data_IF_799983407761
#
_entry.id   IF_799983407761
#
_cell.length_a   1.000
_cell.length_b   1.000
_cell.length_c   1.000
_cell.angle_alpha   90.00
_cell.angle_beta   90.00
_cell.angle_gamma   90.00
#
_symmetry.space_group_name_H-M   'P 1'
#
loop_
_entity.id
_entity.type
_entity.pdbx_description
1 polymer ?
#
# COMPACT_ATOMS: atom_id res chain seq x y z
N UNK A 1 40.32 -65.66 11.69
CA UNK A 1 40.28 -63.99 12.69
C UNK A 1 41.87 -63.57 11.39
N UNK A 2 41.74 -62.75 10.63
CA UNK A 2 42.49 -61.64 10.15
C UNK A 2 41.35 -60.28 9.56
N UNK A 3 41.31 -59.30 9.53
CA UNK A 3 40.29 -58.49 9.18
C UNK A 3 40.75 -58.16 7.91
N UNK A 4 40.32 -57.73 7.00
CA UNK A 4 40.81 -56.68 5.83
C UNK A 4 40.10 -55.30 6.08
N UNK A 5 40.81 -54.40 5.91
CA UNK A 5 40.19 -53.28 6.45
C UNK A 5 40.28 -52.53 4.46
N UNK A 6 39.18 -52.61 3.76
CA UNK A 6 38.61 -51.52 3.09
C UNK A 6 38.56 -49.96 2.97
N UNK A 7 39.57 -49.70 2.74
CA UNK A 7 39.69 -48.01 2.73
C UNK A 7 39.17 -47.25 1.74
N UNK A 8 37.90 -46.91 2.24
CA UNK A 8 36.94 -46.57 1.06
C UNK A 8 37.91 -44.65 0.64
N UNK A 9 37.93 -44.77 -0.20
CA UNK A 9 38.15 -43.15 -1.36
C UNK A 9 37.23 -42.37 -0.93
N UNK A 10 36.90 -41.54 -0.01
CA UNK A 10 35.55 -39.90 -0.48
C UNK A 10 35.98 -39.58 -1.72
N UNK A 11 34.81 -39.52 -2.25
CA UNK A 11 35.10 -38.86 -3.47
C UNK A 11 34.97 -37.59 -2.88
N UNK A 12 35.75 -37.28 -3.13
CA UNK A 12 35.53 -35.04 -3.26
C UNK A 12 34.59 -34.96 -3.70
N UNK A 13 33.34 -33.97 -3.63
CA UNK A 13 32.24 -33.83 -4.14
C UNK A 13 33.30 -32.33 -5.13
N UNK A 14 32.64 -32.83 -6.43
CA UNK A 14 33.96 -31.25 -7.37
C UNK A 14 32.90 -29.94 -6.99
N UNK A 15 33.94 -29.22 -6.31
CA UNK A 15 32.98 -27.96 -5.82
C UNK A 15 32.84 -27.62 -7.22
N UNK A 16 31.69 -26.59 -7.47
CA UNK A 16 31.75 -26.33 -8.55
C UNK A 16 32.23 -24.91 -8.66
N UNK A 17 33.00 -25.00 -9.30
CA UNK A 17 33.73 -23.44 -9.59
C UNK A 17 33.05 -22.54 -10.05
N UNK A 18 32.18 -21.66 -8.48
CA UNK A 18 31.45 -20.32 -9.41
C UNK A 18 32.56 -19.86 -10.39
N UNK A 19 32.27 -19.80 -11.73
CA UNK A 19 33.06 -18.54 -12.52
C UNK A 19 32.31 -17.41 -11.70
N UNK A 20 33.47 -16.56 -11.92
CA UNK A 20 33.02 -15.21 -11.35
C UNK A 20 32.05 -14.15 -12.48
N UNK A 21 31.12 -13.92 -12.24
CA UNK A 21 30.21 -13.42 -13.08
C UNK A 21 30.88 -12.24 -14.00
N UNK A 22 30.79 -13.00 -15.61
CA UNK A 22 31.42 -11.96 -16.41
C UNK A 22 30.59 -10.25 -16.08
N UNK A 23 31.58 -9.14 -16.22
CA UNK A 23 30.33 -8.14 -16.08
C UNK A 23 30.88 -7.85 -17.95
N UNK A 24 29.99 -7.51 -18.36
CA UNK A 24 29.90 -6.77 -20.20
C UNK A 24 29.33 -5.33 -19.76
N UNK A 25 30.68 -4.82 -20.42
CA UNK A 25 30.16 -3.37 -20.17
C UNK A 25 28.84 -2.45 -21.74
N UNK A 26 27.80 -2.52 -21.23
CA UNK A 26 27.01 -1.89 -22.53
C UNK A 26 27.48 -0.60 -23.51
N UNK A 27 27.36 -0.54 -24.59
CA UNK A 27 27.74 1.00 -25.13
C UNK A 27 26.23 1.70 -25.08
N UNK A 28 25.95 3.22 -25.37
CA UNK A 28 24.78 3.67 -25.53
C UNK A 28 24.06 3.48 -26.78
N UNK A 29 23.58 2.19 -26.77
CA UNK A 29 22.87 1.34 -27.97
C UNK A 29 22.13 0.39 -27.49
N UNK A 30 20.53 0.56 -28.02
CA UNK A 30 19.78 -0.37 -26.92
C UNK A 30 19.69 -1.58 -27.78
N UNK A 31 20.72 -2.08 -28.86
CA UNK A 31 20.66 -3.10 -29.30
C UNK A 31 22.08 -3.89 -29.12
N UNK A 32 23.31 -3.34 -28.29
CA UNK A 32 23.92 -4.23 -28.02
C UNK A 32 23.43 -4.32 -26.39
N UNK A 33 22.51 -3.70 -26.09
CA UNK A 33 21.56 -4.05 -24.65
C UNK A 33 20.80 -5.04 -24.32
N UNK A 34 20.00 -5.47 -25.64
CA UNK A 34 19.43 -6.61 -26.02
C UNK A 34 20.18 -7.88 -26.14
N UNK A 35 21.45 -7.46 -26.54
CA UNK A 35 22.23 -8.57 -27.06
C UNK A 35 22.76 -8.68 -25.61
N UNK A 36 23.02 -8.06 -24.66
CA UNK A 36 23.95 -8.25 -23.10
C UNK A 36 22.74 -8.96 -22.44
N UNK A 37 21.41 -8.85 -22.32
CA UNK A 37 20.56 -9.26 -22.02
C UNK A 37 20.45 -11.18 -22.63
N UNK A 38 20.11 -11.40 -24.02
CA UNK A 38 20.13 -12.50 -24.28
C UNK A 38 21.27 -13.14 -23.90
N UNK A 39 22.57 -12.83 -23.77
CA UNK A 39 23.97 -13.27 -22.83
C UNK A 39 23.53 -13.84 -22.05
N UNK A 40 22.66 -12.74 -21.21
CA UNK A 40 22.56 -13.15 -19.36
C UNK A 40 21.78 -14.29 -19.01
N UNK A 41 20.50 -14.32 -20.03
CA UNK A 41 19.82 -15.24 -20.27
C UNK A 41 20.44 -16.31 -20.38
N UNK A 42 21.49 -16.85 -21.29
CA UNK A 42 21.97 -17.93 -21.52
C UNK A 42 23.34 -18.06 -20.58
N UNK A 43 23.28 -17.34 -18.93
CA UNK A 43 24.92 -17.79 -18.93
C UNK A 43 25.19 -17.03 -18.77
N UNK A 44 26.28 -16.18 -19.83
CA UNK A 44 27.26 -16.07 -20.61
C UNK A 44 27.88 -14.89 -19.55
N UNK A 45 27.00 -14.00 -19.75
CA UNK A 45 27.26 -12.07 -18.81
C UNK A 45 26.49 -12.11 -18.06
N UNK A 46 26.25 -12.74 -16.84
CA UNK A 46 24.95 -12.23 -16.03
C UNK A 46 24.92 -10.78 -15.39
N UNK A 47 26.40 -10.10 -15.70
CA UNK A 47 26.43 -9.06 -14.38
C UNK A 47 26.83 -7.78 -16.05
N UNK A 48 25.52 -6.67 -16.14
CA UNK A 48 25.44 -6.49 -17.11
C UNK A 48 25.84 -4.17 -16.43
N UNK A 49 26.68 -3.82 -17.18
CA UNK A 49 26.87 -2.44 -16.73
C UNK A 49 26.69 -1.67 -18.07
N UNK A 50 25.99 -0.61 -17.60
CA UNK A 50 25.14 0.53 -18.82
C UNK A 50 26.07 1.58 -18.45
N UNK A 51 26.24 1.89 -19.87
CA UNK A 51 26.97 3.45 -20.20
C UNK A 51 26.27 4.20 -18.91
N UNK A 52 27.51 5.24 -18.56
CA UNK A 52 26.57 6.14 -17.42
C UNK A 52 25.83 7.27 -17.89
N UNK A 53 24.86 7.49 -17.24
CA UNK A 53 23.80 8.73 -17.57
C UNK A 53 23.00 8.46 -19.32
N UNK A 54 23.49 7.51 -20.05
CA UNK A 54 22.64 6.87 -21.10
C UNK A 54 21.56 6.55 -20.86
N UNK A 55 20.88 7.16 -22.35
CA UNK A 55 19.44 6.97 -22.44
C UNK A 55 19.22 5.77 -23.39
N UNK A 56 18.97 4.67 -23.07
CA UNK A 56 18.24 3.68 -24.19
C UNK A 56 16.94 3.57 -24.30
N UNK A 57 16.48 4.20 -25.67
CA UNK A 57 15.12 3.89 -26.26
C UNK A 57 14.36 2.72 -26.66
N UNK A 58 13.91 2.47 -26.45
CA UNK A 58 13.15 1.24 -26.82
C UNK A 58 11.97 1.33 -27.46
N UNK A 59 11.88 1.07 -28.82
CA UNK A 59 11.13 1.48 -29.79
C UNK A 59 10.31 0.15 -30.25
N UNK A 60 9.98 -0.84 -30.45
CA UNK A 60 9.86 -1.96 -30.65
C UNK A 60 9.82 -3.08 -29.69
N UNK A 61 8.71 -4.15 -29.87
CA UNK A 61 8.63 -4.86 -28.60
C UNK A 61 9.91 -6.39 -29.02
N UNK A 62 10.67 -7.06 -28.08
CA UNK A 62 11.17 -7.56 -28.28
C UNK A 62 10.66 -9.34 -28.70
N UNK A 63 9.00 -9.43 -27.94
CA UNK A 63 8.58 -10.25 -27.80
C UNK A 63 6.90 -9.49 -27.68
N UNK A 64 5.77 -9.88 -28.01
CA UNK A 64 4.34 -9.18 -27.12
C UNK A 64 4.59 -9.05 -26.17
N UNK A 65 3.99 -7.82 -26.06
CA UNK A 65 4.21 -6.74 -25.17
C UNK A 65 5.03 -6.49 -23.64
N UNK A 66 6.69 -6.69 -24.80
CA UNK A 66 7.54 -6.76 -23.59
C UNK A 66 8.49 -6.39 -24.58
N UNK A 67 9.21 -5.53 -24.39
CA UNK A 67 10.93 -4.41 -25.22
C UNK A 67 11.84 -4.76 -24.99
N UNK A 68 12.14 -5.48 -23.90
CA UNK A 68 13.72 -6.22 -23.87
C UNK A 68 13.27 -7.79 -23.37
N UNK A 69 14.31 -8.39 -24.14
CA UNK A 69 14.31 -10.15 -23.46
C UNK A 69 13.47 -10.32 -22.46
N UNK A 70 12.62 -11.39 -22.39
CA UNK A 70 12.70 -11.92 -20.86
C UNK A 70 13.57 -12.71 -20.08
N UNK A 71 13.54 -11.87 -19.01
CA UNK A 71 14.55 -12.66 -18.03
C UNK A 71 13.56 -13.77 -17.45
N UNK A 72 15.04 -14.72 -18.24
CA UNK A 72 14.68 -16.69 -18.06
C UNK A 72 15.74 -17.27 -17.09
N UNK A 73 16.99 -15.71 -16.72
CA UNK A 73 17.80 -16.82 -15.83
C UNK A 73 17.34 -17.00 -14.25
N UNK A 74 17.29 -18.12 -14.20
CA UNK A 74 17.09 -18.55 -12.49
C UNK A 74 18.22 -18.44 -11.98
N UNK A 75 19.64 -18.49 -12.07
CA UNK A 75 20.55 -17.98 -11.78
C UNK A 75 20.77 -16.36 -11.29
N UNK A 76 20.38 -15.50 -12.12
CA UNK A 76 20.08 -14.14 -12.35
C UNK A 76 20.36 -13.24 -12.93
N UNK A 77 20.09 -12.52 -13.39
CA UNK A 77 20.77 -11.06 -13.95
C UNK A 77 20.71 -9.62 -13.22
N UNK A 78 22.00 -9.22 -13.24
CA UNK A 78 22.25 -7.89 -12.56
C UNK A 78 22.31 -7.19 -13.83
N UNK A 79 21.85 -5.71 -13.71
CA UNK A 79 22.29 -4.59 -14.47
C UNK A 79 22.04 -3.36 -13.50
N UNK A 80 23.28 -3.06 -13.27
CA UNK A 80 23.63 -1.91 -12.98
C UNK A 80 24.04 -1.03 -13.81
N UNK A 81 22.70 0.16 -14.23
CA UNK A 81 22.47 1.37 -14.36
C UNK A 81 23.17 2.33 -14.59
N UNK A 82 23.93 2.55 -13.76
CA UNK A 82 25.06 3.80 -13.11
C UNK A 82 24.56 5.38 -13.87
N UNK A 83 22.69 5.05 -13.59
CA UNK A 83 21.94 6.43 -13.53
C UNK A 83 21.19 6.47 -14.93
N UNK A 84 21.74 5.77 -15.66
CA UNK A 84 21.10 5.37 -17.05
C UNK A 84 19.68 5.44 -17.26
N UNK A 85 18.86 5.49 -18.33
CA UNK A 85 17.43 5.50 -18.34
C UNK A 85 17.43 4.71 -19.63
N UNK A 86 16.02 3.40 -19.00
CA UNK A 86 15.69 2.46 -19.77
C UNK A 86 14.06 3.24 -20.20
N UNK A 87 13.94 3.63 -21.85
CA UNK A 87 12.64 4.14 -22.17
C UNK A 87 11.77 3.45 -23.18
N UNK A 88 10.55 3.40 -22.91
CA UNK A 88 9.67 2.93 -23.80
C UNK A 88 9.32 4.44 -24.79
N UNK A 89 9.47 4.39 -26.27
CA UNK A 89 9.28 5.44 -27.25
C UNK A 89 8.43 4.73 -28.28
N UNK A 90 8.03 5.61 -29.01
CA UNK A 90 7.36 5.22 -30.28
C UNK A 90 5.48 5.13 -29.65
N UNK A 91 4.48 4.33 -30.79
CA UNK A 91 3.47 4.14 -30.54
C UNK A 91 2.99 3.00 -30.02
N UNK A 92 3.85 2.08 -30.23
CA UNK A 92 3.68 0.14 -29.95
C UNK A 92 3.89 -0.14 -28.62
N UNK A 93 2.89 -0.41 -28.30
CA UNK A 93 2.76 -0.63 -27.12
C UNK A 93 3.25 -1.78 -25.90
N UNK A 94 4.31 -2.24 -25.14
CA UNK A 94 5.05 -2.69 -24.62
C UNK A 94 5.41 -2.45 -23.08
N UNK A 95 5.73 -2.97 -22.05
CA UNK A 95 6.48 -2.89 -21.01
C UNK A 95 7.96 -3.10 -21.14
N UNK A 96 8.79 -2.58 -20.33
CA UNK A 96 10.42 -2.66 -20.64
C UNK A 96 10.64 -4.20 -19.95
N UNK A 97 10.78 -4.99 -18.86
CA UNK A 97 10.98 -5.85 -18.18
C UNK A 97 9.87 -6.75 -18.25
N UNK A 98 9.91 -8.26 -18.46
CA UNK A 98 9.50 -9.18 -17.79
C UNK A 98 10.43 -9.81 -16.98
N UNK A 99 9.96 -10.29 -16.16
CA UNK A 99 10.89 -11.73 -15.14
C UNK A 99 10.31 -12.81 -14.71
N UNK A 100 10.96 -14.08 -15.72
CA UNK A 100 9.94 -15.02 -15.62
C UNK A 100 8.84 -14.67 -17.37
N UNK A 101 8.65 -15.96 -17.85
CA UNK A 101 7.73 -16.47 -18.56
C UNK A 101 6.58 -16.68 -18.42
N UNK A 102 6.59 -18.29 -17.36
CA UNK A 102 5.65 -18.86 -16.84
C UNK A 102 6.19 -19.29 -15.28
N UNK A 103 5.23 -20.10 -14.49
CA UNK A 103 5.52 -20.95 -13.35
C UNK A 103 7.05 -21.37 -13.83
N UNK A 104 7.21 -22.11 -14.95
CA UNK A 104 7.78 -23.35 -15.34
C UNK A 104 9.19 -22.61 -15.58
N UNK A 105 9.31 -21.36 -16.19
CA UNK A 105 10.26 -20.84 -16.39
C UNK A 105 10.40 -19.23 -15.74
N UNK A 106 10.85 -19.28 -14.80
CA UNK A 106 11.19 -18.05 -13.50
C UNK A 106 12.50 -17.35 -14.50
N UNK A 107 12.44 -16.53 -13.36
CA UNK A 107 13.76 -15.54 -13.48
C UNK A 107 13.99 -14.56 -12.55
N UNK A 108 15.47 -13.78 -12.64
CA UNK A 108 15.97 -13.26 -11.62
C UNK A 108 16.30 -11.79 -11.72
N UNK A 109 16.08 -11.04 -11.27
CA UNK A 109 16.35 -9.78 -11.80
C UNK A 109 16.98 -8.74 -10.67
N UNK A 110 18.05 -8.09 -10.84
CA UNK A 110 18.58 -6.90 -10.11
C UNK A 110 18.74 -6.00 -10.62
N UNK A 111 18.15 -4.63 -10.64
CA UNK A 111 18.59 -3.48 -11.00
C UNK A 111 19.23 -2.50 -10.03
N UNK A 112 19.97 -2.08 -10.24
CA UNK A 112 20.66 -0.69 -9.49
C UNK A 112 21.45 0.27 -10.18
N UNK A 113 20.38 1.56 -9.42
CA UNK A 113 20.89 2.85 -10.45
C UNK A 113 20.65 3.03 -11.92
N UNK A 114 19.04 2.82 -11.66
CA UNK A 114 18.24 2.64 -12.89
C UNK A 114 16.90 3.36 -13.11
N UNK A 115 16.60 4.06 -14.03
CA UNK A 115 15.41 4.74 -14.48
C UNK A 115 15.02 3.98 -15.34
N UNK A 116 13.52 3.41 -15.18
CA UNK A 116 12.32 2.45 -16.45
C UNK A 116 10.93 3.11 -16.06
N UNK A 117 11.00 3.98 -17.47
CA UNK A 117 9.71 4.75 -17.83
C UNK A 117 8.88 4.32 -19.21
N UNK A 118 7.96 4.50 -18.67
CA UNK A 118 6.83 4.73 -19.82
C UNK A 118 6.45 3.59 -20.48
N UNK A 119 6.86 2.42 -19.81
CA UNK A 119 6.11 1.36 -20.22
C UNK A 119 4.53 1.09 -20.58
N UNK A 120 4.27 0.31 -21.55
CA UNK A 120 2.88 0.59 -22.04
C UNK A 120 2.16 -0.85 -22.44
N UNK A 121 2.21 -1.84 -21.60
CA UNK A 121 1.79 -3.22 -22.16
C UNK A 121 0.39 -3.08 -22.75
N UNK A 122 -0.60 -3.73 -23.67
CA UNK A 122 -1.60 -3.59 -23.88
C UNK A 122 -2.84 -4.52 -23.07
N UNK A 123 -1.70 -5.74 -22.76
CA UNK A 123 -2.72 -6.95 -22.12
C UNK A 123 -3.09 -6.53 -20.62
N UNK A 124 -4.26 -7.20 -20.26
CA UNK A 124 -4.58 -7.31 -19.16
C UNK A 124 -4.01 -7.78 -17.88
N UNK A 125 -2.48 -8.07 -18.22
CA UNK A 125 -1.67 -8.83 -16.92
C UNK A 125 -0.47 -7.71 -16.31
N UNK A 126 -1.07 -6.64 -16.62
CA UNK A 126 -0.36 -5.36 -16.14
C UNK A 126 0.99 -5.27 -16.36
N UNK A 127 1.55 -4.79 -15.24
CA UNK A 127 3.15 -4.26 -15.12
C UNK A 127 3.84 -3.44 -15.81
N UNK A 128 3.30 -2.16 -16.20
CA UNK A 128 3.78 -1.01 -17.25
C UNK A 128 5.32 -1.01 -17.50
N UNK A 129 5.92 -0.92 -16.33
CA UNK A 129 7.14 -0.59 -16.55
C UNK A 129 8.11 -2.60 -16.33
N UNK A 130 7.72 -2.91 -15.42
CA UNK A 130 7.77 -4.13 -15.24
C UNK A 130 7.09 -5.18 -14.72
N UNK A 131 6.84 -6.46 -14.88
CA UNK A 131 6.55 -7.78 -14.58
C UNK A 131 7.29 -8.83 -13.99
N UNK A 132 6.75 -8.70 -13.09
CA UNK A 132 7.59 -10.01 -12.60
C UNK A 132 6.78 -11.27 -12.06
N UNK A 133 6.65 -12.36 -12.85
CA UNK A 133 5.72 -13.85 -13.18
C UNK A 133 6.09 -14.72 -12.14
N UNK A 134 5.04 -15.77 -11.99
CA UNK A 134 5.40 -16.70 -10.83
C UNK A 134 6.84 -17.10 -10.62
N UNK A 135 6.85 -17.50 -9.32
CA UNK A 135 7.95 -18.32 -9.20
C UNK A 135 9.35 -17.55 -9.34
N UNK A 136 9.29 -15.63 -9.61
CA UNK A 136 10.41 -15.32 -10.41
C UNK A 136 10.65 -14.30 -9.07
N UNK A 137 12.53 -13.53 -9.33
CA UNK A 137 12.53 -12.78 -8.21
C UNK A 137 12.89 -11.37 -8.85
N UNK A 138 12.82 -10.22 -8.06
CA UNK A 138 12.89 -8.99 -8.53
C UNK A 138 13.96 -8.20 -7.27
N UNK A 139 14.82 -7.32 -7.51
CA UNK A 139 15.30 -6.82 -6.57
C UNK A 139 15.89 -5.47 -7.26
N UNK A 140 15.46 -3.87 -6.68
CA UNK A 140 15.97 -2.44 -6.89
C UNK A 140 16.50 -2.06 -6.26
N UNK A 141 17.82 -1.13 -6.61
CA UNK A 141 18.18 -0.57 -5.14
C UNK A 141 18.71 0.52 -6.17
N UNK A 142 17.87 1.80 -5.70
CA UNK A 142 18.28 3.38 -6.16
C UNK A 142 17.50 3.08 -7.60
N UNK A 143 15.97 2.64 -7.35
CA UNK A 143 15.50 2.64 -9.10
C UNK A 143 14.24 3.25 -8.88
N UNK A 144 14.14 4.19 -10.19
CA UNK A 144 12.83 4.76 -10.59
C UNK A 144 12.07 4.45 -11.49
N UNK A 145 10.98 3.62 -11.31
CA UNK A 145 9.84 3.07 -11.93
C UNK A 145 8.89 4.18 -12.36
N UNK A 146 8.76 4.84 -13.51
CA UNK A 146 8.01 6.22 -13.71
C UNK A 146 7.00 6.17 -14.76
N UNK A 147 6.30 7.01 -14.96
CA UNK A 147 5.10 7.42 -15.81
C UNK A 147 4.71 6.32 -16.96
N UNK A 148 4.53 5.22 -16.63
CA UNK A 148 4.23 3.57 -17.20
C UNK A 148 2.23 3.94 -16.58
N UNK A 149 1.73 2.99 -17.92
CA UNK A 149 0.53 2.56 -17.95
C UNK A 149 -0.09 1.37 -18.11
N UNK A 150 -0.66 1.06 -17.17
CA UNK A 150 -1.24 -1.24 -17.04
C UNK A 150 -2.41 -1.15 -17.24
N UNK A 151 -3.09 -2.49 -16.69
CA UNK A 151 -4.29 -2.63 -16.63
C UNK A 151 -4.12 -3.18 -15.06
N UNK A 152 -3.29 -3.26 -14.23
CA UNK A 152 -2.71 -3.47 -13.07
C UNK A 152 -1.39 -3.46 -12.97
N UNK A 153 -0.61 -2.68 -11.43
CA UNK A 153 0.67 -2.51 -11.39
C UNK A 153 0.99 -1.77 -12.87
N UNK A 154 0.72 -0.08 -12.58
CA UNK A 154 1.18 0.96 -13.29
C UNK A 154 2.72 0.87 -13.70
N UNK A 155 3.42 0.80 -12.37
CA UNK A 155 4.63 0.80 -12.83
C UNK A 155 5.05 0.06 -12.77
N UNK A 156 4.84 -1.42 -11.48
CA UNK A 156 5.32 -2.76 -11.67
C UNK A 156 4.16 -4.25 -11.26
N UNK A 157 4.26 -4.88 -11.21
CA UNK A 157 3.31 -5.79 -10.78
C UNK A 157 4.33 -7.40 -10.33
N UNK A 158 3.57 -7.78 -9.25
CA UNK A 158 4.44 -8.98 -8.30
C UNK A 158 2.87 -9.85 -8.57
N UNK A 159 3.23 -11.12 -9.47
CA UNK A 159 2.48 -11.64 -9.24
C UNK A 159 2.18 -13.31 -8.42
N UNK A 160 1.12 -14.11 -7.83
CA UNK A 160 1.50 -14.88 -6.77
C UNK A 160 2.77 -15.76 -6.57
N UNK A 161 3.34 -15.89 -5.71
CA UNK A 161 4.66 -16.91 -5.74
C UNK A 161 5.97 -16.04 -6.30
N UNK A 162 5.65 -14.62 -5.95
CA UNK A 162 6.98 -13.90 -6.30
C UNK A 162 7.48 -13.45 -5.25
N UNK A 163 8.95 -13.08 -5.24
CA UNK A 163 9.64 -12.66 -4.09
C UNK A 163 10.14 -10.99 -5.14
N UNK A 164 10.11 -9.96 -4.01
CA UNK A 164 10.17 -8.81 -4.51
C UNK A 164 10.94 -7.53 -3.34
N UNK A 165 12.35 -7.20 -3.97
CA UNK A 165 12.47 -6.30 -2.76
C UNK A 165 13.04 -4.74 -3.99
N UNK A 166 12.86 -3.83 -3.00
CA UNK A 166 12.60 -2.48 -3.60
C UNK A 166 13.65 -1.85 -2.60
N UNK A 167 14.92 -0.74 -2.54
CA UNK A 167 15.41 -0.20 -1.62
C UNK A 167 15.77 1.15 -1.75
N UNK A 168 15.67 2.20 -1.29
CA UNK A 168 15.87 3.64 -2.09
C UNK A 168 15.39 4.48 -3.28
N UNK A 169 14.40 3.82 -3.39
CA UNK A 169 13.43 3.36 -5.14
C UNK A 169 11.78 4.50 -4.83
N UNK A 170 12.30 5.12 -6.04
CA UNK A 170 10.95 6.04 -6.45
C UNK A 170 9.70 5.07 -7.51
N UNK A 171 8.91 4.92 -7.32
CA UNK A 171 7.56 4.82 -8.14
C UNK A 171 6.32 6.01 -8.49
N UNK A 172 6.56 6.71 -9.57
CA UNK A 172 6.34 7.85 -9.70
C UNK A 172 5.01 8.02 -10.80
N UNK A 173 3.90 8.53 -11.08
CA UNK A 173 3.49 9.10 -12.33
C UNK A 173 3.00 7.78 -13.05
N UNK A 174 2.88 6.53 -12.68
CA UNK A 174 2.72 5.78 -12.90
C UNK A 174 0.93 5.81 -12.97
N UNK A 175 0.12 5.22 -13.83
CA UNK A 175 -1.10 4.87 -14.12
C UNK A 175 -1.78 3.38 -14.28
N UNK A 176 -3.10 3.18 -13.70
CA UNK A 176 -3.65 2.33 -14.24
C UNK A 176 -5.02 2.33 -15.00
N UNK A 177 -5.26 1.73 -16.27
CA UNK A 177 -6.70 2.20 -17.18
C UNK A 177 -7.63 0.79 -17.32
N UNK A 178 -8.37 1.14 -17.64
CA UNK A 178 -8.97 -0.52 -17.53
C UNK A 178 -9.95 -1.04 -16.54
N UNK A 179 -10.83 -2.12 -17.11
CA UNK A 179 -11.77 -2.72 -15.91
C UNK A 179 -10.81 -3.26 -14.45
N UNK A 180 -10.01 -3.64 -14.25
CA UNK A 180 -9.18 -4.06 -13.46
C UNK A 180 -8.00 -3.53 -12.71
N UNK A 181 -8.30 -2.11 -12.61
CA UNK A 181 -7.46 -1.18 -12.53
C UNK A 181 -6.96 -0.90 -10.99
N UNK A 182 -6.01 -1.73 -10.36
CA UNK A 182 -5.22 -2.02 -9.22
C UNK A 182 -3.88 -1.61 -9.12
N UNK A 183 -3.08 -0.44 -8.18
CA UNK A 183 -2.34 -0.65 -7.76
C UNK A 183 -1.54 0.25 -8.78
N UNK A 184 -1.13 1.70 -8.97
CA UNK A 184 -0.92 2.68 -9.86
C UNK A 184 0.49 3.08 -9.80
N UNK A 185 1.06 2.59 -8.54
CA UNK A 185 2.60 2.69 -8.59
C UNK A 185 2.93 0.66 -8.83
N UNK A 186 2.33 0.03 -7.65
CA UNK A 186 2.48 -1.22 -7.36
C UNK A 186 1.63 -2.05 -7.25
N UNK A 187 1.49 -3.31 -7.78
CA UNK A 187 0.29 -4.20 -7.08
C UNK A 187 0.82 -5.42 -7.04
N UNK A 188 1.16 -6.01 -5.91
CA UNK A 188 1.82 -7.45 -5.32
C UNK A 188 0.44 -8.46 -4.90
N UNK A 189 0.62 -9.58 -5.73
CA UNK A 189 -0.01 -10.86 -4.65
C UNK A 189 1.06 -11.52 -4.07
N UNK A 190 2.63 -11.28 -3.92
CA UNK A 190 3.63 -11.91 -3.66
C UNK A 190 4.21 -11.51 -2.57
N UNK A 191 5.42 -12.02 -2.04
CA UNK A 191 6.06 -11.45 -0.98
C UNK A 191 6.80 -10.16 -1.30
N UNK A 192 6.36 -8.84 -1.21
CA UNK A 192 7.50 -7.64 -1.48
C UNK A 192 7.64 -7.38 0.06
N UNK A 193 8.87 -6.56 -0.07
CA UNK A 193 9.65 -5.69 0.63
C UNK A 193 10.03 -4.72 0.20
N UNK A 194 9.40 -3.12 0.98
CA UNK A 194 9.87 -2.13 0.31
C UNK A 194 10.59 -1.17 1.06
N UNK A 195 11.85 -0.80 0.97
CA UNK A 195 12.55 0.16 2.13
C UNK A 195 12.74 1.42 1.84
N UNK A 196 12.51 2.11 2.54
CA UNK A 196 12.59 3.75 2.10
C UNK A 196 12.83 3.92 0.45
N UNK A 197 11.18 3.26 0.50
CA UNK A 197 10.86 3.98 -1.29
C UNK A 197 9.30 4.59 -1.21
N UNK A 198 9.87 5.35 -2.11
CA UNK A 198 8.67 6.59 -2.12
C UNK A 198 7.33 6.43 -3.53
N UNK A 199 6.12 6.32 -3.22
CA UNK A 199 4.78 6.45 -4.11
C UNK A 199 4.89 8.04 -4.16
N UNK A 200 5.08 8.65 -5.46
CA UNK A 200 4.54 9.87 -5.67
C UNK A 200 3.46 9.75 -6.59
N UNK A 201 2.67 10.47 -6.66
CA UNK A 201 1.59 11.10 -7.76
C UNK A 201 1.41 9.49 -8.73
N UNK A 202 0.95 8.29 -8.63
CA UNK A 202 0.32 7.56 -8.99
C UNK A 202 -1.14 7.75 -8.89
N UNK A 203 -1.57 6.62 -9.82
CA UNK A 203 -3.42 7.00 -10.26
C UNK A 203 -3.89 5.21 -10.54
N UNK A 204 -5.20 4.86 -10.29
CA UNK A 204 -5.47 3.76 -10.14
C UNK A 204 -6.80 4.19 -9.81
N UNK A 205 -8.13 2.94 -10.03
CA UNK A 205 -8.93 3.04 -9.60
C UNK A 205 -8.95 2.63 -7.80
N UNK A 206 -7.98 1.20 -7.65
CA UNK A 206 -7.85 0.83 -6.55
C UNK A 206 -6.53 0.72 -5.81
N UNK A 207 -6.15 1.67 -4.96
CA UNK A 207 -4.54 1.54 -4.42
C UNK A 207 -4.05 2.33 -5.09
N UNK A 208 -4.07 3.57 -5.50
CA UNK A 208 -3.30 5.12 -6.41
C UNK A 208 -2.32 4.73 -6.32
N UNK A 209 -1.40 4.67 -5.05
CA UNK A 209 -0.04 4.31 -5.25
C UNK A 209 0.14 2.52 -5.06
N UNK A 210 -0.20 2.01 -4.51
CA UNK A 210 -0.06 0.61 -4.08
C UNK A 210 -1.61 -0.43 -4.04
N UNK A 211 -1.31 -1.10 -4.63
CA UNK A 211 -2.77 -2.54 -4.90
C UNK A 211 -2.04 -3.49 -4.21
N UNK A 212 -2.80 -4.28 -2.86
CA UNK A 212 -2.45 -5.87 -2.83
C UNK A 212 -3.35 -6.27 -2.45
N UNK A 213 -3.27 -7.41 -2.38
CA UNK A 213 -4.11 -8.22 -2.20
C UNK A 213 -3.86 -9.91 -1.68
N UNK A 214 -3.08 -10.55 -2.01
CA UNK A 214 -2.64 -11.48 -1.31
C UNK A 214 -1.23 -11.64 -1.06
N UNK A 215 -0.37 -12.46 -0.37
CA UNK A 215 0.91 -12.91 -0.09
C UNK A 215 0.94 -11.61 1.17
N UNK A 216 2.36 -11.20 0.85
CA UNK A 216 2.61 -10.34 2.17
C UNK A 216 3.66 -8.96 1.61
N UNK A 217 2.99 -8.00 2.09
CA UNK A 217 3.45 -6.75 1.95
C UNK A 217 4.44 -6.26 2.78
N UNK A 218 5.23 -5.68 2.91
CA UNK A 218 6.19 -5.60 4.18
C UNK A 218 7.09 -4.18 3.35
N UNK A 219 6.17 -2.87 4.37
CA UNK A 219 6.70 -1.60 3.84
C UNK A 219 7.41 -0.48 5.49
N UNK A 220 8.71 -0.61 5.25
CA UNK A 220 9.82 -0.02 6.30
C UNK A 220 10.37 1.63 5.66
N UNK A 221 9.80 2.13 6.28
CA UNK A 221 10.10 3.82 5.80
C UNK A 221 9.98 4.06 4.01
N UNK A 222 10.34 4.91 3.71
CA UNK A 222 9.73 5.99 2.93
C UNK A 222 8.26 6.90 2.79
N UNK A 223 7.83 7.22 2.13
CA UNK A 223 6.31 8.24 1.88
C UNK A 223 5.89 7.58 0.69
N UNK A 224 4.38 7.59 0.87
CA UNK A 224 3.33 7.43 -0.04
C UNK A 224 2.52 8.33 -0.21
N UNK A 225 2.70 9.36 -1.68
CA UNK A 225 2.48 10.67 -1.33
C UNK A 225 1.51 10.86 -2.72
N UNK A 226 0.42 11.55 -2.75
CA UNK A 226 -0.20 12.57 -3.57
C UNK A 226 -0.77 11.50 -4.92
N UNK A 227 -0.82 10.31 -4.41
CA UNK A 227 -1.35 9.24 -4.90
C UNK A 227 -3.10 9.35 -4.88
N UNK A 228 -3.61 8.86 -6.11
CA UNK A 228 -4.93 9.13 -6.60
C UNK A 228 -5.44 7.98 -6.75
N UNK A 229 -7.05 7.13 -6.20
CA UNK A 229 -7.26 6.81 -5.81
C UNK A 229 -9.23 6.99 -6.80
N UNK A 230 -10.21 6.23 -7.82
CA UNK A 230 -11.19 6.27 -7.58
C UNK A 230 -12.49 5.70 -7.05
N UNK A 231 -11.64 4.74 -6.28
CA UNK A 231 -12.53 4.20 -5.53
C UNK A 231 -12.39 3.70 -4.05
N UNK A 232 -11.07 3.25 -3.64
CA UNK A 232 -10.57 2.95 -2.62
C UNK A 232 -8.74 3.11 -2.60
N UNK A 233 -8.62 3.41 -1.35
CA UNK A 233 -7.14 3.52 -1.38
C UNK A 233 -6.10 4.41 -1.66
N UNK A 234 -6.65 5.72 -1.39
CA UNK A 234 -5.82 6.88 -2.17
C UNK A 234 -4.36 6.48 -2.19
N UNK A 235 -3.84 6.23 -1.31
CA UNK A 235 -2.20 5.52 -0.81
C UNK A 235 -2.36 3.89 -1.19
N UNK A 236 -2.46 3.23 -0.47
CA UNK A 236 -2.93 2.07 -0.55
C UNK A 236 -4.07 1.31 -0.55
N UNK A 237 -4.31 0.73 -0.93
CA UNK A 237 -5.29 -0.53 -1.11
C UNK A 237 -5.18 -2.35 -0.71
N UNK A 238 -5.26 -2.54 1.00
CA UNK A 238 -5.22 -3.87 0.90
C UNK A 238 -6.54 -4.69 1.24
N UNK A 239 -7.22 -5.02 -0.06
CA UNK A 239 -8.60 -5.38 -0.38
C UNK A 239 -8.29 -7.12 0.23
N UNK A 240 -7.87 -8.09 -0.54
CA UNK A 240 -8.19 -9.17 -0.09
C UNK A 240 -7.03 -10.04 0.96
N UNK A 241 -7.12 -11.55 1.20
CA UNK A 241 -6.40 -12.25 2.81
C UNK A 241 -4.75 -12.11 2.63
N UNK A 242 -3.87 -10.97 2.09
CA UNK A 242 -2.68 -10.74 2.38
C UNK A 242 -2.78 -10.04 3.57
N UNK A 243 -1.01 -10.42 4.62
CA UNK A 243 -1.02 -9.41 5.25
C UNK A 243 0.01 -8.02 4.83
N UNK A 244 -0.71 -6.98 5.42
CA UNK A 244 0.11 -5.87 5.35
C UNK A 244 0.73 -5.14 6.50
N UNK A 245 2.53 -5.42 6.30
CA UNK A 245 3.17 -5.04 7.42
C UNK A 245 3.91 -3.45 7.14
N UNK A 246 3.34 -2.23 7.52
CA UNK A 246 4.00 -0.89 7.71
C UNK A 246 4.76 -0.42 8.93
N UNK A 247 6.22 0.04 8.99
CA UNK A 247 6.79 0.58 9.92
C UNK A 247 7.81 1.81 9.10
N UNK A 248 7.56 2.74 10.17
CA UNK A 248 8.28 4.00 10.64
C UNK A 248 7.99 4.88 8.72
N UNK A 249 6.51 4.65 8.14
CA UNK A 249 5.98 5.10 6.93
C UNK A 249 5.39 6.21 6.94
N UNK A 250 5.19 7.45 6.38
CA UNK A 250 4.60 8.31 5.71
C UNK A 250 3.56 8.37 5.11
N UNK A 251 2.55 8.25 5.05
CA UNK A 251 1.04 8.43 4.26
C UNK A 251 0.74 9.53 4.17
N UNK A 252 0.69 10.26 3.21
CA UNK A 252 0.49 11.78 3.62
C UNK A 252 -0.44 12.49 1.96
N UNK A 253 -1.48 13.27 2.23
CA UNK A 253 -2.29 14.16 1.22
C UNK A 253 -2.26 12.98 -0.05
N UNK A 254 -2.92 11.73 -0.01
CA UNK A 254 -3.09 10.99 -1.15
C UNK A 254 -4.96 11.36 -0.91
N UNK A 255 -5.58 11.16 -1.93
CA UNK A 255 -6.85 11.14 -2.42
C UNK A 255 -7.50 10.57 -3.18
N UNK A 256 -9.02 10.02 -2.52
CA UNK A 256 -10.08 9.11 -3.52
C UNK A 256 -10.92 10.21 -4.02
N UNK A 257 -10.99 10.42 -5.42
CA UNK A 257 -12.04 11.19 -6.25
C UNK A 257 -13.05 10.10 -6.94
N UNK A 258 -13.79 9.95 -6.36
CA UNK A 258 -15.06 9.31 -6.71
C UNK A 258 -15.35 9.73 -8.42
N UNK A 259 -15.66 9.18 -9.37
CA UNK A 259 -15.98 9.75 -10.55
C UNK A 259 -17.35 9.52 -11.02
N UNK A 260 -18.27 9.08 -9.61
CA UNK A 260 -19.82 9.34 -9.33
C UNK A 260 -20.21 7.84 -9.64
N UNK A 261 -19.27 6.75 -9.79
CA UNK A 261 -19.70 5.34 -10.42
C UNK A 261 -19.27 4.28 -8.89
N UNK A 262 -18.41 4.91 -7.84
CA UNK A 262 -18.30 3.77 -6.55
C UNK A 262 -18.51 4.48 -5.49
N UNK A 263 -18.12 4.02 -4.35
CA UNK A 263 -17.86 3.97 -2.90
C UNK A 263 -16.61 4.51 -2.66
N UNK A 264 -16.46 5.31 -2.17
CA UNK A 264 -14.81 6.41 -1.54
C UNK A 264 -14.45 5.91 -0.26
N UNK A 265 -13.71 5.00 -0.27
CA UNK A 265 -12.54 4.73 0.93
C UNK A 265 -11.53 4.96 0.94
N UNK A 266 -10.79 5.25 2.27
CA UNK A 266 -9.73 5.21 2.78
C UNK A 266 -8.75 5.81 1.62
N UNK A 267 -8.45 7.51 2.06
CA UNK A 267 -8.19 8.26 1.45
C UNK A 267 -6.29 8.21 1.55
N UNK A 268 -5.78 7.52 2.60
CA UNK A 268 -4.54 7.12 2.76
C UNK A 268 -4.86 5.56 2.73
N UNK A 269 -4.98 4.72 3.75
CA UNK A 269 -5.35 3.82 3.54
C UNK A 269 -6.67 2.65 3.60
N UNK A 270 -6.85 1.53 2.65
CA UNK A 270 -8.33 1.33 2.57
C UNK A 270 -7.33 -0.63 2.85
N UNK A 271 -8.28 -1.05 3.69
CA UNK A 271 -8.11 -2.40 4.55
C UNK A 271 -9.61 -3.06 4.10
N UNK A 272 -9.48 -4.39 3.09
CA UNK A 272 -11.24 -5.08 2.30
C UNK A 272 -11.40 -5.96 4.19
N UNK A 273 -11.45 -7.16 3.83
CA UNK A 273 -12.72 -8.08 4.84
C UNK A 273 -12.14 -8.55 5.72
N UNK A 274 -10.41 -9.35 5.24
CA UNK A 274 -9.96 -10.28 5.82
C UNK A 274 -8.24 -10.39 5.56
N UNK A 275 -7.75 -10.61 6.44
CA UNK A 275 -6.68 -10.52 6.94
C UNK A 275 -5.73 -10.09 8.22
N UNK A 276 -4.87 -9.64 8.40
CA UNK A 276 -4.50 -8.90 9.61
C UNK A 276 -3.00 -8.24 8.83
N UNK A 277 -3.13 -6.67 9.70
CA UNK A 277 -2.85 -5.35 9.03
C UNK A 277 -2.02 -4.74 10.38
N UNK A 278 -0.50 -4.50 10.66
CA UNK A 278 0.02 -3.63 11.69
C UNK A 278 0.88 -2.72 10.53
N UNK A 279 0.65 -1.64 11.54
CA UNK A 279 1.24 -0.33 11.42
C UNK A 279 1.63 0.02 12.24
N UNK A 280 2.91 0.47 12.49
CA UNK A 280 4.05 0.97 13.88
C UNK A 280 4.75 2.10 13.64
N UNK A 281 4.90 2.89 14.14
CA UNK A 281 5.76 3.57 14.10
C UNK A 281 5.62 4.87 12.83
N UNK A 282 4.71 4.94 12.33
CA UNK A 282 4.13 5.83 10.72
C UNK A 282 2.97 6.98 11.44
N UNK A 283 2.70 7.51 9.99
CA UNK A 283 1.46 8.74 10.01
C UNK A 283 1.12 8.72 8.78
N UNK A 284 -0.01 8.71 9.54
CA UNK A 284 -1.33 8.54 8.04
C UNK A 284 -1.89 9.94 8.64
N UNK A 285 -1.54 10.71 7.37
CA UNK A 285 -2.09 12.76 7.90
C UNK A 285 -2.47 13.27 6.16
N UNK A 286 -3.35 14.12 6.69
CA UNK A 286 -3.72 14.92 5.00
C UNK A 286 -4.42 14.02 4.34
N UNK A 287 -4.54 13.08 4.44
CA UNK A 287 -4.98 12.52 3.34
C UNK A 287 -6.84 12.89 3.18
N UNK A 288 -7.39 12.74 2.26
CA UNK A 288 -8.89 12.95 1.80
C UNK A 288 -9.80 12.14 0.21
N UNK A 289 -10.50 11.46 1.02
CA UNK A 289 -11.95 11.54 0.65
C UNK A 289 -13.07 12.68 0.31
N UNK A 290 -13.11 12.29 -1.08
CA UNK A 290 -14.29 13.26 -1.75
C UNK A 290 -15.91 12.59 -1.76
N UNK A 291 -16.57 12.62 -0.75
CA UNK A 291 -17.39 11.86 -0.86
C UNK A 291 -18.45 11.84 -1.73
N UNK A 292 -19.24 10.90 -2.57
CA UNK A 292 -20.13 11.26 -3.59
C UNK A 292 -21.42 10.32 -2.89
N UNK A 293 -20.81 9.47 -2.74
CA UNK A 293 -21.98 8.37 -1.82
C UNK A 293 -21.96 8.48 -0.28
N UNK A 294 -23.50 8.38 0.33
CA UNK A 294 -23.84 8.64 2.07
C UNK A 294 -22.91 7.18 2.75
N UNK A 295 -22.21 6.63 1.85
CA UNK A 295 -21.34 5.13 2.92
C UNK A 295 -19.63 5.19 2.40
N UNK A 296 -19.55 6.63 2.06
CA UNK A 296 -17.72 6.74 2.16
C UNK A 296 -17.52 7.26 3.24
N UNK A 297 -16.07 6.50 3.60
CA UNK A 297 -15.72 6.87 4.71
C UNK A 297 -14.44 6.41 4.70
N UNK A 298 -13.33 6.99 5.44
CA UNK A 298 -11.69 6.42 6.04
C UNK A 298 -11.07 7.30 5.89
N UNK A 299 -11.35 8.79 5.94
CA UNK A 299 -10.24 10.23 5.50
C UNK A 299 -9.08 9.79 5.52
N UNK A 300 -8.43 9.39 6.77
CA UNK A 300 -7.33 8.48 7.14
C UNK A 300 -7.18 6.59 6.76
N UNK A 301 -8.08 6.30 7.36
CA UNK A 301 -7.96 4.32 7.26
C UNK A 301 -9.53 4.31 6.74
N UNK A 302 -9.98 3.35 6.28
CA UNK A 302 -10.96 2.24 6.25
C UNK A 302 -10.87 1.04 6.14
N UNK A 303 -12.02 0.12 6.67
CA UNK A 303 -11.51 -0.43 7.41
C UNK A 303 -12.74 -1.76 7.34
N UNK A 304 -13.00 -2.61 6.06
CA UNK A 304 -13.82 -3.82 6.17
C UNK A 304 -14.20 -4.43 7.25
N UNK A 305 -13.49 -4.88 7.58
CA UNK A 305 -13.19 -6.00 8.39
C UNK A 305 -11.56 -6.63 8.73
N UNK A 306 -11.20 -7.92 8.90
CA UNK A 306 -10.34 -8.29 9.55
C UNK A 306 -9.44 -7.72 10.67
N UNK A 307 -8.22 -7.75 11.30
CA UNK A 307 -7.61 -7.38 11.88
C UNK A 307 -6.53 -5.90 11.61
N UNK A 308 -7.01 -4.95 12.01
CA UNK A 308 -5.56 -3.51 12.10
C UNK A 308 -5.32 -3.44 13.55
N UNK A 309 -3.75 -3.43 13.23
CA UNK A 309 -3.15 -3.19 14.36
C UNK A 309 -2.47 -1.57 14.34
N UNK A 310 -3.15 -0.69 14.98
CA UNK A 310 -1.93 1.05 14.87
C UNK A 310 -0.98 0.60 16.25
N UNK A 311 0.35 0.86 16.12
CA UNK A 311 1.39 1.02 17.82
C UNK A 311 2.16 1.98 17.23
N UNK A 312 2.05 2.69 18.21
CA UNK A 312 2.73 3.96 17.90
C UNK A 312 2.56 4.73 16.78
N UNK A 313 1.62 5.31 16.22
CA UNK A 313 0.98 5.47 14.66
C UNK A 313 -0.09 6.22 15.07
N UNK A 314 0.36 7.96 14.00
CA UNK A 314 -1.00 8.53 14.03
C UNK A 314 -1.73 8.88 13.26
N UNK A 315 -2.87 8.87 13.02
CA UNK A 315 -3.60 8.97 11.87
C UNK A 315 -4.51 10.69 12.25
N UNK A 316 -4.14 11.36 11.61
CA UNK A 316 -4.28 12.62 11.63
C UNK A 316 -4.44 13.70 10.66
N UNK A 317 -5.16 14.69 11.01
CA UNK A 317 -5.46 15.79 9.83
C UNK A 317 -6.24 15.27 8.61
N UNK A 318 -6.58 14.32 8.75
CA UNK A 318 -7.37 13.21 7.41
C UNK A 318 -8.80 14.30 7.01
N UNK A 319 -9.19 14.14 5.92
CA UNK A 319 -10.65 14.89 5.64
C UNK A 319 -11.64 14.09 4.68
N UNK A 320 -12.89 14.13 5.46
CA UNK A 320 -13.80 13.68 4.29
C UNK A 320 -14.64 15.20 4.14
N UNK A 321 -14.38 14.68 2.72
CA UNK A 321 -15.80 16.00 2.44
C UNK A 321 -16.74 15.83 1.25
N UNK A 322 -18.00 16.10 1.90
CA UNK A 322 -19.14 15.36 1.35
C UNK A 322 -20.12 15.19 2.26
N UNK A 323 -21.47 15.06 1.68
CA UNK A 323 -22.42 15.18 2.80
C UNK A 323 -22.63 13.01 3.03
N UNK A 324 -23.13 12.94 4.25
CA UNK A 324 -22.98 11.66 4.95
C UNK A 324 -22.08 11.05 5.10
N UNK A 325 -20.71 11.22 5.01
CA UNK A 325 -19.24 10.83 5.69
C UNK A 325 -19.10 10.52 6.41
N UNK A 326 -18.45 8.73 6.84
CA UNK A 326 -18.52 8.29 8.22
C UNK A 326 -16.54 8.06 8.11
N UNK A 327 -16.04 8.45 9.46
CA UNK A 327 -14.75 8.31 9.65
C UNK A 327 -13.82 9.16 9.33
N UNK A 328 -13.68 10.26 9.34
CA UNK A 328 -12.49 10.85 8.80
C UNK A 328 -11.31 10.86 9.01
N UNK A 329 -11.00 10.61 10.27
CA UNK A 329 -10.22 9.69 11.11
C UNK A 329 -10.13 8.35 10.47
N UNK A 330 -10.71 7.47 11.11
CA UNK A 330 -10.69 5.67 10.89
C UNK A 330 -12.68 5.72 10.43
N UNK A 331 -12.69 4.75 9.60
CA UNK A 331 -14.14 4.23 9.77
C UNK A 331 -14.21 2.38 9.63
N UNK A 332 -14.62 2.10 10.76
CA UNK A 332 -14.54 0.74 11.15
C UNK A 332 -15.89 0.03 10.93
N UNK A 333 -15.90 -0.90 9.90
CA UNK A 333 -17.03 -1.90 9.48
C UNK A 333 -17.24 -2.74 9.69
N UNK A 334 -16.37 -3.71 10.75
CA UNK A 334 -15.96 -4.89 10.64
C UNK A 334 -14.82 -5.35 11.61
N UNK A 335 -14.40 -6.37 12.46
CA UNK A 335 -13.50 -7.11 12.47
C UNK A 335 -12.67 -6.15 14.06
N UNK A 336 -11.75 -6.29 13.84
CA UNK A 336 -11.25 -5.73 15.44
C UNK A 336 -9.78 -4.59 14.96
N UNK A 337 -10.29 -3.48 15.23
CA UNK A 337 -9.29 -2.70 15.23
C UNK A 337 -8.38 -2.29 16.95
N UNK A 338 -7.32 -2.24 16.67
CA UNK A 338 -6.34 -1.92 17.90
C UNK A 338 -5.67 -0.75 17.42
N UNK A 339 -5.86 0.23 19.04
CA UNK A 339 -5.38 1.27 18.55
C UNK A 339 -4.16 1.64 19.78
N UNK A 340 -3.11 1.69 19.83
CA UNK A 340 -2.15 1.10 20.87
C UNK A 340 -1.06 2.22 21.12
N UNK A 341 -0.56 1.88 22.64
CA UNK A 341 0.84 2.63 22.81
C UNK A 341 1.42 4.32 22.01
N UNK A 342 0.60 5.45 22.68
CA UNK A 342 0.48 6.55 22.11
C UNK A 342 0.03 6.72 20.37
N UNK A 343 -1.05 5.57 19.81
CA UNK A 343 -1.26 5.68 18.44
C UNK A 343 -2.82 6.69 18.47
N UNK A 344 -2.45 8.07 18.22
CA UNK A 344 -3.44 8.94 18.24
C UNK A 344 -4.20 9.31 17.08
N UNK A 345 -5.67 9.14 16.87
CA UNK A 345 -6.32 9.85 15.73
C UNK A 345 -6.85 11.09 16.28
N UNK A 346 -6.15 11.85 15.46
CA UNK A 346 -6.28 13.31 16.15
C UNK A 346 -6.70 14.71 15.25
N UNK A 347 -7.47 15.77 15.11
CA UNK A 347 -7.45 16.59 13.98
C UNK A 347 -7.73 16.42 12.90
N UNK A 348 -8.90 15.36 12.42
CA UNK A 348 -9.23 14.44 11.72
C UNK A 348 -10.80 15.49 11.59
N UNK A 349 -11.24 15.50 9.81
CA UNK A 349 -12.29 16.55 9.82
C UNK A 349 -13.70 15.53 8.99
N UNK A 350 -14.32 15.40 9.25
CA UNK A 350 -15.77 14.95 8.69
C UNK A 350 -16.70 16.68 7.99
N UNK A 351 -16.40 16.53 6.80
CA UNK A 351 -17.04 17.90 6.50
C UNK A 351 -18.26 17.82 5.59
N UNK A 352 -19.57 17.94 5.84
CA UNK A 352 -21.00 17.64 5.16
C UNK A 352 -21.81 17.64 6.19
N UNK A 353 -23.45 18.20 5.45
CA UNK A 353 -24.64 17.27 6.35
C UNK A 353 -24.29 15.91 6.91
N UNK A 354 -25.21 15.40 7.95
CA UNK A 354 -25.04 14.20 8.72
C UNK A 354 -24.03 13.20 8.34
N UNK A 355 -22.41 14.13 8.47
CA UNK A 355 -21.37 13.23 8.65
C UNK A 355 -21.18 12.74 10.24
N UNK A 356 -20.66 11.21 10.29
CA UNK A 356 -20.65 10.41 11.70
C UNK A 356 -19.12 9.65 11.84
N UNK A 357 -19.10 10.50 13.31
CA UNK A 357 -17.35 10.16 13.72
C UNK A 357 -16.25 11.21 13.08
N UNK A 358 -15.98 12.12 13.60
CA UNK A 358 -14.82 13.11 13.02
C UNK A 358 -13.54 11.95 13.65
N UNK A 359 -13.24 11.35 14.38
CA UNK A 359 -11.94 10.68 14.77
C UNK A 359 -12.10 9.10 14.07
N UNK A 360 -13.35 8.59 14.87
CA UNK A 360 -13.52 7.03 14.77
C UNK A 360 -14.79 6.83 14.29
N UNK A 361 -15.22 5.85 13.64
CA UNK A 361 -16.67 5.93 12.98
C UNK A 361 -16.89 4.02 13.26
N UNK A 362 -17.59 3.76 13.79
CA UNK A 362 -18.02 1.86 13.84
C UNK A 362 -19.36 1.43 13.85
N UNK A 363 -19.62 0.78 12.40
CA UNK A 363 -20.32 0.02 11.94
C UNK A 363 -20.74 -1.41 11.67
N UNK A 364 -21.59 -2.12 12.05
CA UNK A 364 -21.48 -3.57 11.72
C UNK A 364 -21.54 -3.88 9.97
N UNK A 365 -21.03 -3.78 9.06
CA UNK A 365 -21.34 -4.21 7.90
C UNK A 365 -21.57 -5.85 7.37
N UNK A 366 -20.34 -6.09 8.02
CA UNK A 366 -19.72 -8.33 8.05
C UNK A 366 -20.91 -8.91 9.49
N UNK A 367 -19.55 -8.26 10.02
CA UNK A 367 -19.92 -8.20 11.54
C UNK A 367 -19.51 -7.22 12.54
N UNK A 368 -19.97 -7.41 13.78
CA UNK A 368 -19.67 -6.54 14.93
C UNK A 368 -18.55 -5.76 14.97
N UNK A 369 -18.24 -4.90 15.04
CA UNK A 369 -16.19 -4.16 14.94
C UNK A 369 -16.34 -4.44 16.44
N UNK A 370 -15.06 -5.10 16.51
CA UNK A 370 -13.85 -4.64 18.24
C UNK A 370 -13.11 -3.33 18.05
N UNK A 371 -13.08 -2.45 19.11
CA UNK A 371 -12.27 -1.14 19.10
C UNK A 371 -11.87 -1.46 20.64
N UNK A 372 -10.59 -1.48 20.25
CA UNK A 372 -9.42 -1.59 21.84
C UNK A 372 -8.74 -0.32 21.33
N UNK A 373 -8.68 1.01 22.60
CA UNK A 373 -7.45 2.00 22.61
C UNK A 373 -7.09 1.65 23.77
N UNK A 374 -5.83 1.80 23.88
CA UNK A 374 -4.97 1.80 24.99
C UNK A 374 -3.58 2.68 25.21
N UNK A 375 -3.64 3.50 25.70
CA UNK A 375 -3.03 4.60 25.99
C UNK A 375 -2.66 5.44 24.58
N UNK A 376 -4.03 5.86 24.11
CA UNK A 376 -4.00 6.62 22.63
C UNK A 376 -5.19 7.57 23.13
N UNK A 377 -4.68 8.35 21.92
CA UNK A 377 -5.79 9.57 22.24
C UNK A 377 -6.65 9.71 20.60
N UNK A 378 -7.99 10.39 21.04
CA UNK A 378 -9.25 10.37 20.04
C UNK A 378 -9.51 11.58 20.06
N UNK A 379 -8.67 12.92 20.26
CA UNK A 379 -8.74 14.15 20.12
C UNK A 379 -8.80 15.13 19.26
N UNK A 380 -9.44 16.47 19.16
CA UNK A 380 -9.53 17.30 18.36
C UNK A 380 -10.07 17.37 17.06
N UNK A 381 -11.11 15.92 16.93
CA UNK A 381 -11.78 15.83 15.42
C UNK A 381 -13.23 16.21 15.96
N UNK A 382 -13.64 16.37 14.62
CA UNK A 382 -14.48 17.33 14.15
C UNK A 382 -15.38 16.84 13.08
N UNK A 383 -16.65 16.56 13.64
CA UNK A 383 -17.47 16.26 12.55
C UNK A 383 -18.16 18.02 12.22
N UNK A 384 -19.04 18.30 11.01
CA UNK A 384 -19.25 20.06 10.75
C UNK A 384 -20.73 19.28 9.74
N UNK A 385 -21.52 20.70 9.51
CA UNK A 385 -22.59 20.35 8.74
C UNK A 385 -23.80 19.76 9.60
N UNK A 386 -25.66 20.06 9.08
CA UNK A 386 -26.42 20.25 10.27
C UNK A 386 -26.77 18.67 9.94
N UNK A 387 -27.51 18.09 11.42
CA UNK A 387 -27.54 16.50 11.63
C UNK A 387 -26.03 15.92 12.22
N UNK A 388 -25.10 16.31 11.65
CA UNK A 388 -23.57 15.50 12.18
C UNK A 388 -23.50 15.46 13.74
N UNK A 389 -22.57 14.45 14.13
CA UNK A 389 -22.69 13.55 15.33
C UNK A 389 -20.92 13.05 16.12
N UNK A 390 -21.03 12.74 16.96
CA UNK A 390 -20.17 12.31 17.26
C UNK A 390 -18.75 12.70 16.64
N UNK A 391 -18.08 13.83 17.05
CA UNK A 391 -16.29 14.26 16.83
C UNK A 391 -15.49 13.63 16.98
N UNK A 392 -15.52 12.78 18.52
CA UNK A 392 -14.21 12.18 18.65
C UNK A 392 -14.56 10.58 17.72
N UNK A 393 -15.52 9.71 18.58
CA UNK A 393 -16.28 8.26 18.09
C UNK A 393 -18.00 8.71 17.98
N UNK A 394 -18.05 8.04 17.09
CA UNK A 394 -19.65 7.85 16.74
C UNK A 394 -19.23 6.06 16.56
N UNK A 395 -20.24 5.32 17.38
CA UNK A 395 -20.38 4.14 17.61
C UNK A 395 -21.79 3.88 17.26
N UNK A 396 -22.26 2.87 15.79
CA UNK A 396 -23.57 3.31 15.47
C UNK A 396 -23.57 1.59 15.76
N UNK A 397 -22.51 -0.06 16.10
CA UNK A 397 -22.69 -0.61 16.53
C UNK A 397 -21.06 -1.39 16.86
N UNK A 398 -20.71 -1.97 17.85
CA UNK A 398 -19.57 -2.27 17.94
C UNK A 398 -19.28 -2.60 19.56
N UNK A 399 -18.28 -3.29 20.05
CA UNK A 399 -18.00 -3.13 21.22
C UNK A 399 -16.54 -2.03 21.51
N UNK A 400 -16.47 -1.74 22.68
CA UNK A 400 -14.94 -0.73 23.13
C UNK A 400 -14.50 -0.81 24.00
N UNK A 401 -12.87 -1.23 24.42
CA UNK A 401 -12.36 -1.02 25.24
C UNK A 401 -11.65 0.23 25.42
N UNK A 402 -11.81 1.22 26.04
CA UNK A 402 -11.09 2.47 26.58
C UNK A 402 -10.24 2.34 27.43
N UNK A 403 -8.90 1.91 27.29
CA UNK A 403 -7.66 1.73 28.74
C UNK A 403 -6.79 2.78 28.68
N UNK A 404 -6.78 3.64 29.70
CA UNK A 404 -5.56 4.72 29.75
C UNK A 404 -5.79 5.86 28.25
N UNK A 405 -7.10 6.05 28.09
CA UNK A 405 -7.24 6.60 26.66
C UNK A 405 -7.39 8.16 26.66
N UNK A 406 -7.52 9.19 26.08
CA UNK A 406 -8.25 10.55 25.69
C UNK A 406 -9.75 10.59 24.58
N UNK A 407 -10.14 11.25 25.21
CA UNK A 407 -11.72 11.28 24.28
C UNK A 407 -11.85 13.01 23.90
N UNK A 408 -11.17 14.20 24.06
CA UNK A 408 -11.03 15.19 24.02
C UNK A 408 -10.82 16.12 22.91
N UNK A 409 -11.70 17.36 23.24
CA UNK A 409 -11.41 18.51 22.63
C UNK A 409 -12.27 18.26 21.23
N UNK A 410 -13.52 17.73 20.82
CA UNK A 410 -13.61 16.92 20.16
C UNK A 410 -15.21 18.26 19.84
N UNK A 411 -15.21 18.02 17.91
CA UNK A 411 -16.46 19.20 18.23
C UNK A 411 -17.32 18.72 16.68
N UNK A 412 -18.56 18.50 17.42
CA UNK A 412 -20.10 18.90 16.54
C UNK A 412 -20.52 20.27 16.35
N UNK A 413 -21.14 20.24 15.28
CA UNK A 413 -21.56 21.90 14.77
C UNK A 413 -22.93 22.22 16.10
N UNK A 414 -23.72 21.09 16.32
CA UNK A 414 -25.50 21.92 16.99
C UNK A 414 -25.61 20.67 18.01
N UNK A 415 -26.07 21.27 18.94
CA UNK A 415 -26.80 20.20 20.06
C UNK A 415 -28.32 19.98 19.00
N UNK A 416 -28.46 18.42 19.27
CA UNK A 416 -28.14 17.77 20.78
C UNK A 416 -27.16 16.70 20.11
N UNK A 417 -26.40 16.57 19.36
CA UNK A 417 -25.40 15.22 19.15
C UNK A 417 -24.18 15.74 19.95
N UNK A 418 -23.73 14.55 20.57
CA UNK A 418 -22.18 14.98 21.18
C UNK A 418 -20.92 15.08 20.48
N UNK A 419 -20.11 16.04 20.78
CA UNK A 419 -18.95 16.22 20.08
C UNK A 419 -17.63 14.92 20.69
N UNK A 420 -18.24 14.74 21.83
CA UNK A 420 -17.18 13.50 22.13
C UNK A 420 -17.24 11.83 21.64
N UNK A 421 -18.30 11.42 22.18
CA UNK A 421 -18.80 10.04 22.09
C UNK A 421 -20.53 10.12 21.56
N UNK A 422 -20.58 9.57 20.81
CA UNK A 422 -21.97 9.43 19.91
C UNK A 422 -22.26 7.86 20.20
N UNK A 423 -23.01 7.16 20.88
CA UNK A 423 -23.16 5.54 20.74
C UNK A 423 -24.13 5.03 20.74
N UNK A 424 -24.87 3.80 20.23
CA UNK A 424 -26.11 2.83 20.06
C UNK A 424 -26.03 1.92 20.85
N UNK A 425 -24.86 1.67 21.11
CA UNK A 425 -24.44 0.17 22.05
C UNK A 425 -23.99 0.56 23.41
N UNK A 426 -23.60 -0.21 24.45
CA UNK A 426 -23.41 0.50 25.76
C UNK A 426 -21.85 0.66 25.43
N UNK A 427 -21.23 1.29 26.25
CA UNK A 427 -19.26 1.39 26.50
C UNK A 427 -19.51 1.05 27.63
N UNK A 428 -18.99 -0.16 28.32
CA UNK A 428 -18.82 -0.25 29.44
C UNK A 428 -17.28 -0.37 30.58
N UNK A 429 -16.56 -0.77 29.11
CA UNK A 429 -15.21 -1.03 29.59
C UNK A 429 -14.36 0.63 29.27
N UNK A 430 -14.16 1.53 30.20
CA UNK A 430 -13.62 2.72 30.43
C UNK A 430 -12.83 2.58 31.96
N UNK A 431 -11.42 2.45 31.60
CA UNK A 431 -10.62 2.03 32.79
C UNK A 431 -9.44 3.35 31.92
N UNK A 432 -8.93 4.16 33.15
CA UNK A 432 -8.00 5.21 33.19
C UNK A 432 -8.20 6.18 32.19
N UNK A 433 -9.53 6.09 31.04
CA UNK A 433 -10.10 7.09 29.95
C UNK A 433 -10.26 8.27 30.62
N UNK A 434 -9.88 9.68 29.89
CA UNK A 434 -10.45 10.93 30.44
C UNK A 434 -11.53 11.18 29.01
N UNK A 435 -13.05 11.80 29.22
CA UNK A 435 -13.36 12.17 28.49
C UNK A 435 -14.41 12.84 28.40
N UNK A 436 -13.35 14.60 28.37
CA UNK A 436 -13.83 15.76 28.42
C UNK A 436 -13.91 17.17 27.51
N UNK A 437 -14.21 17.67 28.51
CA UNK A 437 -14.22 19.17 26.90
C UNK A 437 -14.35 19.29 25.61
N UNK A 438 -15.46 18.40 25.34
CA UNK A 438 -15.92 18.03 24.19
C UNK A 438 -17.50 18.29 23.88
N UNK A 439 -17.67 19.59 22.61
CA UNK A 439 -18.20 20.47 22.40
C UNK A 439 -19.45 19.61 21.18
N UNK A 440 -20.82 19.68 21.14
CA UNK A 440 -21.31 20.44 22.46
C UNK A 440 -21.36 19.96 24.15
N UNK A 441 -21.51 18.44 23.75
CA UNK A 441 -21.31 17.33 24.93
C UNK A 441 -20.17 16.39 24.83
N UNK A 442 -20.05 15.66 26.10
CA UNK A 442 -19.03 14.36 25.93
C UNK A 442 -20.02 13.21 25.68
N UNK A 443 -20.62 12.91 26.35
CA UNK A 443 -21.88 11.62 25.86
C UNK A 443 -23.09 11.75 26.07
N UNK A 444 -23.41 13.15 26.69
CA UNK A 444 -25.16 13.40 26.35
C UNK A 444 -25.88 12.98 24.91
N UNK A 445 -26.83 12.79 25.31
CA UNK A 445 -28.02 12.43 24.06
C UNK A 445 -27.18 11.14 23.18
N UNK A 446 -26.00 10.58 23.55
CA UNK A 446 -25.83 8.72 23.37
C UNK A 446 -27.31 7.76 23.46
N UNK A 447 -27.79 7.33 22.50
CA UNK A 447 -29.09 5.98 22.81
C UNK A 447 -28.69 5.33 23.62
N UNK A 448 -27.22 5.13 24.35
CA UNK A 448 -27.07 4.01 25.25
C UNK A 448 -25.88 4.52 26.70
N UNK A 449 -25.52 3.94 27.47
CA UNK A 449 -24.63 4.46 28.08
C UNK A 449 -23.26 4.51 28.00
N UNK A 450 -22.27 5.36 28.35
CA UNK A 450 -21.24 5.32 28.13
C UNK A 450 -20.39 5.32 29.75
N UNK A 451 -19.73 4.49 30.18
CA UNK A 451 -19.50 4.32 31.90
C UNK A 451 -19.17 5.49 32.24
N UNK A 452 -18.96 6.26 33.23
CA UNK A 452 -18.27 6.95 34.16
C UNK A 452 -18.07 8.38 33.31
N UNK A 453 -18.76 8.30 32.34
CA UNK A 453 -19.04 9.90 31.05
C UNK A 453 -19.85 10.68 31.68
N UNK A 454 -19.69 11.67 32.13
CA UNK A 454 -20.47 12.93 32.54
C UNK A 454 -19.84 13.74 31.82
N UNK A 455 -21.59 14.39 31.43
CA UNK A 455 -22.47 15.47 30.77
C UNK A 455 -21.80 15.11 28.71
#
# INVERSE_FOLDING_TARGET
MSSLVTLALTGAAAATSVVPAHAVTVPCDTAALITAITNANANIDTVIDLEPYCLYEVSVANVTDTGLPPITNNAGVTINGNNATIKRVGTDSFRLFEVGTSAAVPGNLTLNDLTVMNGQPSNVIGGGNVLVRENSTFAGTNVALQGATANIGGGIRFRTSTTGTLTDSRISDNRTTGGASAGGGLYSDGQVTLTNTDFTSNRARIGGGIGHNVGTLTINGGSIKHNTAFDNGGGIASDGNGTLNMTGTTVTDNRVTTGGLGSGNGGGVYIGFNGTRTITDSVIEGNTVTVQSADDGGGGIFMGGGTLTLDNTKVKGNKLIGEAGHGAGIDARGGTLNVLNASDVTDNLAAGRYSLGGGIYTASLINTPTVNVNGSAIDRNKVSGTGSRGGGIYNASGTYDLTDASVQFNVAPDAPAPGGIWTSTAITSVTGTTIANNTPTNCLYSLAPVTSCVG
#
